data_IF_282113063731
#
_entry.id   IF_282113063731
#
_cell.length_a   1.000
_cell.length_b   1.000
_cell.length_c   1.000
_cell.angle_alpha   90.00
_cell.angle_beta   90.00
_cell.angle_gamma   90.00
#
_symmetry.space_group_name_H-M   'P 1'
#
loop_
_entity.id
_entity.type
_entity.pdbx_description
1 polymer ?
#
# COMPACT_ATOMS: atom_id res chain seq x y z
N UNK A 1 29.16 -19.78 -15.28
CA UNK A 1 28.19 -18.80 -15.37
C UNK A 1 28.27 -18.08 -14.46
N UNK A 2 28.82 -16.92 -14.53
CA UNK A 2 29.16 -16.16 -13.07
C UNK A 2 28.01 -15.22 -12.44
N UNK A 3 27.28 -15.29 -11.64
CA UNK A 3 25.89 -14.79 -10.72
C UNK A 3 26.36 -13.62 -10.80
N UNK A 4 26.12 -12.40 -12.01
CA UNK A 4 26.06 -10.55 -12.37
C UNK A 4 24.73 -10.10 -11.76
N UNK A 5 24.56 -10.31 -11.08
CA UNK A 5 23.16 -9.66 -10.64
C UNK A 5 23.57 -9.50 -8.97
N UNK A 6 24.75 -9.14 -8.29
CA UNK A 6 24.85 -8.88 -6.54
C UNK A 6 25.90 -8.15 -6.95
N UNK A 7 25.60 -6.87 -6.47
CA UNK A 7 26.71 -6.04 -6.19
C UNK A 7 27.16 -6.02 -4.79
N UNK A 8 28.32 -5.77 -4.02
CA UNK A 8 28.81 -5.84 -2.78
C UNK A 8 28.76 -4.52 -1.98
N UNK A 9 28.03 -4.55 -0.96
CA UNK A 9 28.20 -2.83 -0.32
C UNK A 9 29.03 -3.13 0.94
N UNK A 10 30.26 -1.79 1.05
CA UNK A 10 31.29 -1.65 2.29
C UNK A 10 29.87 -0.56 3.07
N UNK A 11 29.57 -1.36 4.32
CA UNK A 11 28.67 -0.11 5.46
C UNK A 11 29.61 -0.01 6.58
N UNK A 12 29.40 1.10 7.39
CA UNK A 12 30.10 1.11 8.84
C UNK A 12 28.65 1.17 9.46
N UNK A 13 28.73 0.21 10.60
CA UNK A 13 27.84 0.69 11.73
C UNK A 13 28.65 0.64 12.71
N UNK A 14 27.44 1.22 14.05
CA UNK A 14 28.38 1.66 15.17
C UNK A 14 28.14 0.00 16.09
N UNK A 15 28.94 -0.10 16.70
CA UNK A 15 29.63 -1.47 17.33
C UNK A 15 28.15 -1.91 18.48
N UNK A 16 27.68 -1.00 18.92
CA UNK A 16 26.48 -1.08 19.60
C UNK A 16 25.17 -1.78 18.98
N UNK A 17 24.97 -1.27 17.85
CA UNK A 17 24.20 -1.92 16.57
C UNK A 17 24.46 -3.44 16.25
N UNK A 18 25.91 -3.69 16.11
CA UNK A 18 25.91 -4.88 15.79
C UNK A 18 25.85 -6.04 16.81
N UNK A 19 26.32 -5.99 18.14
CA UNK A 19 25.75 -6.65 18.62
C UNK A 19 24.40 -6.80 19.12
N UNK A 20 23.14 -5.96 19.26
CA UNK A 20 22.03 -5.85 19.13
C UNK A 20 21.93 -7.37 18.19
N UNK A 21 21.96 -6.86 16.65
CA UNK A 21 21.54 -7.94 15.41
C UNK A 21 22.72 -9.08 15.94
N UNK A 22 23.67 -9.57 16.44
CA UNK A 22 24.27 -10.69 16.64
C UNK A 22 23.20 -11.44 18.00
N UNK A 23 22.87 -10.78 18.73
CA UNK A 23 22.10 -11.52 19.65
C UNK A 23 20.57 -12.25 18.78
N UNK A 24 19.97 -11.20 18.04
CA UNK A 24 18.87 -12.18 17.17
C UNK A 24 18.86 -12.91 16.08
N UNK A 25 20.19 -12.73 15.52
CA UNK A 25 20.87 -13.65 14.73
C UNK A 25 21.20 -15.21 15.33
N UNK A 26 21.61 -15.50 16.31
CA UNK A 26 22.06 -16.55 17.65
C UNK A 26 20.29 -17.05 17.76
N UNK A 27 19.44 -15.99 18.13
CA UNK A 27 18.30 -17.23 18.25
C UNK A 27 17.75 -17.53 17.10
N UNK A 28 17.52 -16.59 15.81
CA UNK A 28 17.08 -16.98 14.40
C UNK A 28 17.84 -18.16 13.53
N UNK A 29 19.20 -18.71 14.19
CA UNK A 29 19.96 -19.20 13.49
C UNK A 29 20.38 -18.82 11.75
N UNK A 30 20.76 -17.93 11.77
CA UNK A 30 20.45 -16.57 11.02
C UNK A 30 22.11 -16.79 10.37
N UNK A 31 22.75 -16.03 9.31
CA UNK A 31 23.64 -15.00 9.09
C UNK A 31 23.23 -13.32 9.08
N UNK A 32 24.65 -12.72 9.45
CA UNK A 32 24.42 -11.31 9.57
C UNK A 32 24.03 -10.42 8.13
N UNK A 33 24.38 -11.57 6.76
CA UNK A 33 24.15 -10.52 5.47
C UNK A 33 22.69 -11.12 5.01
N UNK A 34 22.49 -12.18 5.65
CA UNK A 34 20.96 -12.54 5.03
C UNK A 34 20.11 -11.14 6.04
N UNK A 35 19.75 -11.32 7.80
CA UNK A 35 19.26 -10.52 8.34
C UNK A 35 19.43 -8.97 7.61
N UNK A 36 20.41 -8.61 7.12
CA UNK A 36 20.81 -7.66 6.64
C UNK A 36 20.11 -7.10 5.37
N UNK A 37 19.75 -8.52 4.66
CA UNK A 37 18.76 -8.38 3.18
C UNK A 37 17.23 -8.35 3.42
N UNK A 38 16.93 -9.15 4.30
CA UNK A 38 15.69 -9.05 4.77
C UNK A 38 15.33 -7.60 5.35
N UNK A 39 15.87 -7.42 6.17
CA UNK A 39 16.15 -5.81 7.03
C UNK A 39 15.77 -4.50 5.71
N UNK A 40 16.27 -5.11 4.84
CA UNK A 40 16.38 -4.39 3.74
C UNK A 40 15.26 -4.25 2.64
N UNK A 41 14.79 -5.41 2.74
CA UNK A 41 13.48 -5.70 2.00
C UNK A 41 12.47 -5.14 2.49
N UNK A 42 12.38 -5.29 3.86
CA UNK A 42 11.28 -5.08 4.88
C UNK A 42 11.00 -3.53 4.53
N UNK A 43 11.89 -2.79 4.56
CA UNK A 43 12.40 -1.29 4.91
C UNK A 43 12.08 -0.37 3.37
N UNK A 44 12.79 -1.39 2.03
CA UNK A 44 11.97 -1.06 1.08
C UNK A 44 10.19 -0.84 0.62
N UNK A 45 9.93 -2.51 1.27
CA UNK A 45 8.26 -2.58 1.49
C UNK A 45 7.38 -1.36 1.89
N UNK A 46 7.98 -1.27 3.56
CA UNK A 46 7.04 -0.16 4.06
C UNK A 46 7.34 1.03 3.48
N UNK A 47 8.84 1.73 2.74
CA UNK A 47 8.65 2.79 2.04
C UNK A 47 7.67 2.71 0.61
N UNK A 48 7.79 2.00 -0.02
CA UNK A 48 6.61 1.54 -0.78
C UNK A 48 5.63 1.77 -0.35
N UNK A 49 4.69 1.28 0.60
CA UNK A 49 3.21 1.39 1.13
C UNK A 49 3.09 3.11 1.44
N UNK A 50 4.09 3.23 2.32
CA UNK A 50 3.43 4.80 2.18
C UNK A 50 3.77 5.73 1.04
N UNK A 51 4.73 5.60 -0.04
CA UNK A 51 4.37 6.56 -1.08
C UNK A 51 3.12 6.24 -2.16
N UNK A 52 2.62 4.65 -1.46
CA UNK A 52 1.75 4.04 -2.76
C UNK A 52 0.23 5.02 -2.14
N UNK A 53 0.34 5.01 -0.55
CA UNK A 53 -0.95 5.58 0.04
C UNK A 53 -0.61 6.89 -0.05
N UNK A 54 0.59 8.31 -0.27
CA UNK A 54 0.23 9.40 -0.68
C UNK A 54 -0.15 9.34 -1.87
N UNK A 55 0.39 8.70 -3.05
CA UNK A 55 -0.23 8.99 -4.51
C UNK A 55 -1.48 8.83 -4.47
N UNK A 56 -2.05 7.53 -3.66
CA UNK A 56 -3.07 7.32 -3.60
C UNK A 56 -4.28 9.03 -3.20
N UNK A 57 -4.23 9.58 -2.09
CA UNK A 57 -4.34 10.42 -1.38
C UNK A 57 -4.55 11.48 -2.01
N UNK A 58 -3.63 11.77 -3.43
CA UNK A 58 -3.13 12.74 -3.92
C UNK A 58 -4.37 12.61 -4.73
N UNK A 59 -4.15 11.40 -5.95
CA UNK A 59 -5.01 10.91 -6.87
C UNK A 59 -6.92 11.54 -6.79
N UNK A 60 -7.33 10.97 -5.42
CA UNK A 60 -8.37 10.97 -5.01
C UNK A 60 -8.84 12.66 -4.54
N UNK A 61 -8.42 13.79 -4.03
CA UNK A 61 -8.04 14.95 -4.41
C UNK A 61 -8.08 15.57 -5.86
N UNK A 62 -7.11 15.27 -6.88
CA UNK A 62 -7.40 15.39 -7.78
C UNK A 62 -8.67 15.39 -8.62
N UNK A 63 -9.48 14.01 -8.24
CA UNK A 63 -10.24 13.67 -9.19
C UNK A 63 -11.51 13.93 -8.05
N UNK A 64 -11.40 14.75 -6.77
CA UNK A 64 -12.44 14.79 -5.89
C UNK A 64 -13.95 15.37 -6.80
N UNK A 65 -13.72 16.66 -7.83
CA UNK A 65 -14.55 17.48 -8.27
C UNK A 65 -15.72 16.26 -9.32
N UNK A 66 -14.50 15.17 -10.23
CA UNK A 66 -15.29 14.61 -11.13
C UNK A 66 -16.40 13.41 -9.92
N UNK A 67 -15.49 12.74 -9.02
CA UNK A 67 -15.72 11.46 -8.24
C UNK A 67 -17.26 12.05 -7.65
N UNK A 68 -17.68 13.47 -7.16
CA UNK A 68 -18.72 13.79 -6.72
C UNK A 68 -19.40 14.38 -7.39
N UNK A 69 -19.61 14.64 -8.94
CA UNK A 69 -20.02 14.42 -10.01
C UNK A 69 -21.34 13.48 -10.36
N UNK A 70 -19.86 12.76 -10.49
CA UNK A 70 -20.65 11.38 -10.79
C UNK A 70 -21.33 10.76 -10.13
N UNK A 71 -21.03 10.56 -8.53
CA UNK A 71 -21.91 10.21 -7.08
C UNK A 71 -23.18 10.90 -7.67
N UNK A 72 -23.07 12.05 -7.19
CA UNK A 72 -24.53 12.72 -7.39
C UNK A 72 -25.15 12.75 -8.79
N UNK A 73 -25.17 12.41 -10.06
CA UNK A 73 -25.74 12.02 -11.01
C UNK A 73 -26.11 10.16 -10.79
N UNK A 74 -25.57 9.74 -10.07
CA UNK A 74 -26.01 8.54 -10.30
C UNK A 74 -26.93 8.22 -9.00
N UNK A 75 -26.69 8.58 -7.82
CA UNK A 75 -27.91 8.79 -6.91
C UNK A 75 -28.84 9.53 -7.65
N UNK A 76 -29.04 10.70 -8.10
CA UNK A 76 -30.13 11.26 -9.17
C UNK A 76 -30.94 10.06 -10.14
N UNK A 77 -30.11 9.58 -10.34
CA UNK A 77 -30.56 8.73 -11.49
C UNK A 77 -31.56 6.71 -10.25
N UNK A 78 -30.90 6.81 -9.42
CA UNK A 78 -31.34 5.86 -8.81
C UNK A 78 -32.69 6.16 -7.90
N UNK A 79 -32.61 7.39 -7.86
CA UNK A 79 -33.74 8.12 -7.30
C UNK A 79 -35.57 8.03 -8.12
N UNK A 80 -34.91 8.76 -9.36
CA UNK A 80 -35.85 8.65 -9.88
C UNK A 80 -36.18 7.19 -10.82
N UNK A 81 -35.61 6.08 -10.80
CA UNK A 81 -35.71 4.49 -11.21
C UNK A 81 -36.80 4.09 -9.87
N UNK A 82 -36.35 4.42 -8.31
CA UNK A 82 -37.26 4.21 -7.44
C UNK A 82 -38.69 4.87 -7.01
N UNK A 83 -38.81 5.82 -7.54
CA UNK A 83 -39.77 6.63 -7.72
C UNK A 83 -40.58 6.03 -9.20
N UNK A 84 -40.37 5.76 -10.02
CA UNK A 84 -40.92 4.90 -11.47
C UNK A 84 -41.52 3.82 -10.96
N UNK A 85 -40.22 3.00 -10.02
CA UNK A 85 -41.09 1.49 -9.59
C UNK A 85 -42.21 1.58 -8.96
N UNK A 86 -42.20 3.01 -7.81
CA UNK A 86 -43.12 2.82 -6.95
C UNK A 86 -44.67 3.16 -7.45
N UNK A 87 -44.29 4.25 -8.39
CA UNK A 87 -45.72 4.73 -9.20
C UNK A 87 -46.41 3.53 -9.71
N UNK A 88 -45.76 3.16 -10.39
CA UNK A 88 -46.17 1.61 -11.29
C UNK A 88 -46.45 0.58 -9.89
N UNK A 89 -46.23 0.44 -9.04
CA UNK A 89 -46.82 -0.48 -8.14
C UNK A 89 -48.23 0.03 -7.16
N UNK A 90 -47.90 1.62 -7.09
CA UNK A 90 -49.52 2.31 -6.89
C UNK A 90 -50.52 2.64 -7.38
N UNK A 91 -50.29 2.48 -9.03
CA UNK A 91 -51.46 2.08 -9.91
C UNK A 91 -51.90 0.50 -9.90
N UNK A 92 -51.01 -0.57 -9.75
CA UNK A 92 -51.50 -1.70 -9.87
C UNK A 92 -52.27 -2.70 -8.91
N UNK A 93 -52.64 -1.42 -7.51
CA UNK A 93 -53.95 -1.40 -6.72
C UNK A 93 -55.44 -1.44 -7.02
#
# INVERSE_FOLDING_TARGET
MANSNQKKILVSLPNSLLQEIDRIIEVENKNRSEFIKEAMKLYLREKRKVETRETMIKGYREMGVINLALAEMGLSMDVSSLEGYEGKMAEGE
#
